data_IF_620189126725
#
_entry.id   IF_620189126725
#
_cell.length_a   1.000
_cell.length_b   1.000
_cell.length_c   1.000
_cell.angle_alpha   90.00
_cell.angle_beta   90.00
_cell.angle_gamma   90.00
#
_symmetry.space_group_name_H-M   'P 1'
#
loop_
_entity.id
_entity.type
_entity.pdbx_description
1 polymer ?
#
# COMPACT_ATOMS: atom_id res chain seq x y z
N UNK A 1 23.41 16.79 -10.10
CA UNK A 1 22.35 15.62 -9.09
C UNK A 1 21.56 15.94 -9.43
N UNK A 2 20.58 15.15 -9.94
CA UNK A 2 19.27 14.68 -10.06
C UNK A 2 19.14 14.98 -8.44
N UNK A 3 18.00 15.98 -7.87
CA UNK A 3 17.16 16.11 -6.76
C UNK A 3 16.68 15.14 -6.41
N UNK A 4 16.70 15.03 -5.07
CA UNK A 4 15.80 13.84 -3.93
C UNK A 4 14.44 13.78 -4.75
N UNK A 5 13.68 15.27 -5.06
CA UNK A 5 12.47 15.38 -5.33
C UNK A 5 12.44 14.90 -7.07
N UNK A 6 13.17 15.15 -7.42
CA UNK A 6 13.25 15.01 -8.55
C UNK A 6 12.79 13.15 -9.29
N UNK A 7 13.07 12.51 -8.42
CA UNK A 7 12.79 10.94 -8.49
C UNK A 7 11.13 10.66 -8.15
N UNK A 8 10.78 11.69 -7.39
CA UNK A 8 9.37 11.41 -7.18
C UNK A 8 8.51 12.52 -7.88
N UNK A 9 9.28 13.27 -8.24
CA UNK A 9 8.00 14.42 -9.24
C UNK A 9 7.92 14.54 -10.74
N UNK A 10 9.26 14.00 -11.23
CA UNK A 10 9.23 13.83 -12.34
C UNK A 10 9.69 12.43 -12.99
N UNK A 11 8.73 12.06 -13.72
CA UNK A 11 8.62 10.63 -14.16
C UNK A 11 9.00 10.92 -15.58
N UNK A 12 9.64 10.23 -16.61
CA UNK A 12 10.02 10.32 -17.61
C UNK A 12 9.34 10.01 -18.77
N UNK A 13 7.89 9.61 -18.68
CA UNK A 13 6.94 8.95 -19.66
C UNK A 13 5.80 8.86 -18.93
N UNK A 14 5.64 10.17 -18.31
CA UNK A 14 3.58 10.33 -17.89
C UNK A 14 3.11 10.89 -19.35
N UNK A 15 2.90 9.84 -19.88
CA UNK A 15 1.68 9.88 -20.93
C UNK A 15 0.49 10.74 -20.15
N UNK A 16 0.42 11.90 -20.91
CA UNK A 16 -0.35 12.99 -20.26
C UNK A 16 -1.95 12.64 -20.70
N UNK A 17 -2.63 11.71 -19.75
CA UNK A 17 -4.22 11.79 -20.12
C UNK A 17 -4.99 12.31 -20.63
N UNK A 18 -4.70 13.66 -20.61
CA UNK A 18 -5.39 14.87 -21.34
C UNK A 18 -5.38 14.56 -22.84
N UNK A 19 -6.56 13.75 -23.43
CA UNK A 19 -6.65 13.09 -24.66
C UNK A 19 -6.97 11.62 -25.12
N UNK A 20 -6.76 10.97 -23.79
CA UNK A 20 -6.68 9.25 -23.52
C UNK A 20 -8.19 9.13 -23.54
N UNK A 21 -8.87 8.37 -24.96
CA UNK A 21 -9.94 7.53 -25.14
C UNK A 21 -9.92 6.73 -24.08
N UNK A 22 -11.46 6.37 -24.58
CA UNK A 22 -12.12 5.11 -23.25
C UNK A 22 -11.42 4.02 -22.95
N UNK A 23 -11.13 3.90 -24.26
CA UNK A 23 -10.52 2.48 -24.65
C UNK A 23 -8.96 2.07 -23.97
N UNK A 24 -8.00 3.44 -24.10
CA UNK A 24 -6.65 3.54 -23.59
C UNK A 24 -6.58 3.93 -22.07
N UNK A 25 -7.97 4.25 -21.77
CA UNK A 25 -8.06 4.29 -20.02
C UNK A 25 -8.11 2.87 -19.55
N UNK A 26 -9.65 2.09 -20.17
CA UNK A 26 -9.64 0.58 -19.86
C UNK A 26 -8.70 -0.19 -19.77
N UNK A 27 -7.74 -0.18 -21.07
CA UNK A 27 -6.38 -1.04 -21.53
C UNK A 27 -5.20 -0.83 -20.46
N UNK A 28 -5.05 0.59 -19.74
CA UNK A 28 -3.84 0.76 -18.76
C UNK A 28 -4.46 0.55 -17.75
N UNK A 29 -5.68 0.42 -17.22
CA UNK A 29 -6.33 0.10 -15.94
C UNK A 29 -6.70 -1.43 -16.20
N UNK A 30 -6.43 -2.27 -16.81
CA UNK A 30 -6.36 -3.77 -17.53
C UNK A 30 -4.99 -4.04 -16.92
N UNK A 31 -4.06 -3.62 -17.51
CA UNK A 31 -2.21 -4.17 -17.59
C UNK A 31 -2.11 -3.61 -16.20
N UNK A 32 -2.40 -2.63 -15.43
CA UNK A 32 -2.36 -2.49 -13.90
C UNK A 32 -2.42 -3.62 -12.85
N UNK A 33 -3.55 -4.34 -13.33
CA UNK A 33 -3.63 -5.48 -12.70
C UNK A 33 -3.84 -6.83 -13.39
N UNK A 34 -2.92 -7.10 -14.28
CA UNK A 34 -2.59 -8.32 -14.89
C UNK A 34 -1.38 -8.24 -15.61
N UNK A 35 -0.28 -8.77 -15.52
CA UNK A 35 1.07 -8.91 -16.02
C UNK A 35 1.53 -10.40 -15.80
N UNK A 36 2.01 -10.99 -16.63
CA UNK A 36 2.73 -12.01 -17.09
C UNK A 36 4.28 -12.24 -17.53
N UNK A 37 5.24 -12.41 -17.02
CA UNK A 37 6.67 -12.80 -17.99
C UNK A 37 6.62 -13.44 -19.24
N UNK A 38 6.69 -12.74 -19.96
CA UNK A 38 7.17 -13.32 -21.90
C UNK A 38 7.97 -14.80 -21.43
N UNK A 39 9.14 -14.57 -21.40
CA UNK A 39 9.99 -15.52 -20.55
C UNK A 39 9.71 -17.07 -20.23
N UNK A 40 9.63 -17.75 -20.76
CA UNK A 40 9.38 -19.37 -19.94
C UNK A 40 10.31 -19.65 -18.95
N UNK A 41 10.15 -20.64 -18.13
CA UNK A 41 10.72 -21.23 -17.28
C UNK A 41 11.01 -20.04 -15.91
N UNK A 42 11.24 -20.91 -14.65
CA UNK A 42 11.31 -20.64 -13.17
C UNK A 42 11.99 -19.50 -13.46
N UNK A 43 11.61 -18.23 -12.24
CA UNK A 43 11.84 -17.04 -11.79
C UNK A 43 12.80 -17.14 -10.48
N UNK A 44 14.15 -17.58 -10.67
CA UNK A 44 14.72 -18.15 -9.96
C UNK A 44 15.63 -17.23 -8.82
N UNK A 45 15.23 -16.25 -7.48
CA UNK A 45 15.62 -15.38 -6.80
C UNK A 45 16.77 -14.65 -7.53
N UNK A 46 17.29 -13.87 -7.68
CA UNK A 46 18.77 -12.91 -7.93
C UNK A 46 19.60 -13.74 -9.31
N UNK A 47 18.43 -14.41 -10.28
CA UNK A 47 18.74 -14.70 -11.71
C UNK A 47 18.26 -13.29 -12.19
N UNK A 48 19.09 -13.05 -13.00
CA UNK A 48 18.75 -12.27 -14.69
C UNK A 48 17.42 -12.22 -14.91
N UNK A 49 16.89 -13.13 -15.22
CA UNK A 49 15.51 -13.16 -15.15
C UNK A 49 14.18 -12.70 -13.91
N UNK A 50 14.53 -13.19 -13.14
CA UNK A 50 13.86 -13.15 -12.06
C UNK A 50 13.85 -11.17 -12.04
N UNK A 51 15.46 -10.85 -12.14
CA UNK A 51 15.38 -9.50 -11.86
C UNK A 51 14.60 -8.47 -12.86
N UNK A 52 14.28 -8.87 -14.23
CA UNK A 52 13.76 -8.60 -15.47
C UNK A 52 12.63 -8.82 -15.48
N UNK A 53 11.77 -9.92 -14.91
CA UNK A 53 10.08 -9.46 -14.99
C UNK A 53 9.98 -9.18 -13.59
N UNK A 54 10.32 -8.78 -12.82
CA UNK A 54 10.20 -7.74 -11.78
C UNK A 54 10.02 -6.25 -12.00
N UNK A 55 11.25 -5.93 -12.63
CA UNK A 55 11.12 -4.46 -13.35
C UNK A 55 10.38 -4.17 -14.25
N UNK A 56 10.12 -5.60 -15.55
CA UNK A 56 9.22 -5.24 -16.45
C UNK A 56 8.23 -5.21 -15.98
N UNK A 57 7.64 -6.15 -15.06
CA UNK A 57 6.20 -5.81 -14.05
C UNK A 57 5.62 -4.60 -13.57
N UNK A 58 6.83 -4.13 -13.13
CA UNK A 58 6.72 -2.60 -12.32
C UNK A 58 6.06 -1.79 -13.06
N UNK A 59 7.25 -1.94 -14.20
CA UNK A 59 7.31 -0.65 -15.68
C UNK A 59 5.94 -0.91 -16.08
N UNK A 60 5.72 -2.15 -16.97
CA UNK A 60 4.62 -1.78 -17.91
C UNK A 60 3.27 -2.13 -17.51
N UNK A 61 2.69 -2.49 -15.90
CA UNK A 61 1.88 -2.16 -15.11
C UNK A 61 1.82 -0.79 -14.21
N UNK A 62 3.12 0.24 -14.76
CA UNK A 62 3.00 1.75 -14.10
C UNK A 62 1.85 2.92 -14.58
N UNK A 63 0.48 2.91 -14.45
CA UNK A 63 -0.40 3.72 -15.00
C UNK A 63 -0.10 5.12 -14.22
N UNK A 64 0.23 5.87 -16.21
CA UNK A 64 0.57 7.35 -15.15
C UNK A 64 -0.83 8.55 -14.95
N UNK A 65 -1.91 8.21 -14.21
CA UNK A 65 -3.04 8.84 -14.67
C UNK A 65 -2.54 9.78 -13.09
N UNK A 66 -3.16 11.32 -13.37
CA UNK A 66 -3.10 12.04 -12.47
C UNK A 66 -3.73 12.66 -11.60
N UNK A 67 -3.58 12.42 -10.26
CA UNK A 67 -4.77 13.11 -9.02
C UNK A 67 -5.65 14.17 -9.09
N UNK A 68 -4.88 15.19 -9.69
CA UNK A 68 -5.87 16.29 -9.94
C UNK A 68 -7.23 16.63 -11.37
N UNK A 69 -7.30 15.00 -11.80
CA UNK A 69 -8.31 14.90 -12.46
C UNK A 69 -9.54 13.91 -11.79
N UNK A 70 -9.56 13.66 -10.83
CA UNK A 70 -10.10 13.21 -10.00
C UNK A 70 -11.36 13.86 -9.91
N UNK A 71 -12.51 13.57 -10.30
CA UNK A 71 -14.21 14.04 -9.84
C UNK A 71 -14.50 13.43 -8.94
N UNK A 72 -14.50 14.27 -7.59
CA UNK A 72 -14.33 14.34 -6.58
C UNK A 72 -15.85 14.50 -6.34
N UNK A 73 -16.75 13.25 -5.68
CA UNK A 73 -18.18 13.40 -5.88
C UNK A 73 -19.17 14.01 -4.38
N UNK A 74 -20.07 14.67 -5.09
CA UNK A 74 -20.50 15.57 -4.13
C UNK A 74 -21.29 14.65 -3.17
N UNK A 75 -20.69 14.96 -1.51
CA UNK A 75 -21.68 14.10 -0.51
C UNK A 75 -22.65 14.90 0.09
N UNK A 76 -23.63 14.25 0.39
CA UNK A 76 -24.61 14.51 1.19
C UNK A 76 -24.01 14.77 2.63
N UNK A 77 -24.91 15.52 3.51
CA UNK A 77 -24.47 16.06 4.74
C UNK A 77 -24.14 14.82 5.42
N UNK A 78 -24.64 14.24 5.85
CA UNK A 78 -24.21 12.75 6.80
C UNK A 78 -22.83 12.05 6.19
N UNK A 79 -23.04 11.91 4.86
CA UNK A 79 -21.61 11.30 4.03
C UNK A 79 -20.25 11.85 4.60
N UNK A 80 -20.46 13.41 4.08
CA UNK A 80 -19.22 14.58 4.19
C UNK A 80 -18.91 14.57 5.76
N UNK A 81 -19.97 14.70 6.86
CA UNK A 81 -19.74 14.66 7.91
C UNK A 81 -19.29 13.34 8.64
N UNK A 82 -19.49 12.21 8.23
CA UNK A 82 -19.00 10.60 8.57
C UNK A 82 -17.41 10.51 7.85
N UNK A 83 -16.81 11.15 6.75
CA UNK A 83 -15.74 10.96 5.89
C UNK A 83 -14.85 12.17 7.14
N UNK A 84 -14.97 13.55 6.70
CA UNK A 84 -14.70 14.75 7.31
C UNK A 84 -14.49 14.18 8.65
N UNK A 85 -14.65 13.46 10.03
CA UNK A 85 -14.67 12.80 11.42
C UNK A 85 -13.87 11.87 11.23
N UNK A 86 -13.32 11.48 10.24
CA UNK A 86 -12.57 10.24 10.55
C UNK A 86 -10.94 10.60 11.21
N UNK A 87 -10.20 10.23 12.13
CA UNK A 87 -9.12 11.21 12.88
C UNK A 87 -7.72 10.27 11.94
N UNK A 88 -8.02 10.11 10.49
CA UNK A 88 -7.26 9.40 9.84
C UNK A 88 -5.69 10.30 9.09
N UNK A 89 -6.87 11.61 9.07
CA UNK A 89 -6.62 12.34 7.49
C UNK A 89 -4.93 12.62 7.68
N UNK A 90 -4.56 13.28 8.73
CA UNK A 90 -3.34 14.13 9.23
C UNK A 90 -2.36 12.43 9.12
N UNK A 91 -2.89 11.55 9.83
CA UNK A 91 -1.73 10.43 9.90
C UNK A 91 -1.59 9.78 8.34
N UNK A 92 -2.38 9.52 7.62
CA UNK A 92 -2.54 9.13 5.97
C UNK A 92 -1.75 9.99 5.16
N UNK A 93 -2.27 11.23 4.92
CA UNK A 93 -1.13 12.09 4.18
C UNK A 93 0.12 12.38 4.86
N UNK A 94 0.61 12.70 6.04
CA UNK A 94 1.77 12.22 6.28
C UNK A 94 2.40 10.99 6.40
N UNK A 95 1.69 10.08 6.33
CA UNK A 95 2.35 8.78 6.50
C UNK A 95 3.14 8.32 4.84
N UNK A 96 1.98 8.99 3.66
CA UNK A 96 2.37 8.75 2.41
C UNK A 96 3.27 9.61 2.33
N UNK A 97 3.90 11.06 2.78
CA UNK A 97 4.36 11.86 2.65
C UNK A 97 5.89 11.20 3.53
N UNK A 98 5.67 10.73 3.75
CA UNK A 98 7.23 9.87 4.30
C UNK A 98 7.49 8.59 3.76
N UNK A 99 6.57 8.12 3.03
CA UNK A 99 6.67 6.81 2.38
C UNK A 99 7.22 6.79 1.00
N UNK A 100 6.94 7.81 0.32
CA UNK A 100 7.63 8.75 -1.15
C UNK A 100 8.96 9.24 -0.69
N UNK A 101 9.65 9.77 0.19
CA UNK A 101 10.75 10.38 0.53
C UNK A 101 11.61 9.17 0.85
N UNK A 102 11.21 7.57 1.97
CA UNK A 102 11.96 7.01 2.09
C UNK A 102 12.12 5.45 0.77
N UNK A 103 11.10 5.72 -0.07
CA UNK A 103 10.90 5.03 -1.32
C UNK A 103 12.71 5.87 -2.26
N UNK A 104 12.40 7.43 -2.55
CA UNK A 104 13.40 7.69 -3.39
C UNK A 104 14.66 7.56 -2.86
N UNK A 105 15.23 7.55 -1.37
CA UNK A 105 16.32 8.08 -0.37
C UNK A 105 16.59 6.35 -1.07
N UNK A 106 16.31 5.59 -0.87
CA UNK A 106 16.35 4.46 -0.82
C UNK A 106 17.01 3.82 -2.56
N UNK A 107 16.41 4.20 -3.65
CA UNK A 107 16.37 4.07 -4.89
C UNK A 107 17.19 4.63 -5.58
N UNK A 108 17.51 6.00 -4.50
CA UNK A 108 19.03 6.74 -4.93
C UNK A 108 19.92 5.82 -5.08
N UNK A 109 20.21 5.31 -3.98
CA UNK A 109 21.23 3.95 -3.57
C UNK A 109 21.70 2.91 -4.27
N UNK A 110 20.56 2.60 -4.94
CA UNK A 110 20.68 1.61 -5.88
C UNK A 110 21.62 1.66 -7.23
N UNK A 111 22.58 0.51 -7.61
CA UNK A 111 23.04 0.75 -8.70
C UNK A 111 22.70 0.02 -9.90
N UNK A 112 21.65 -1.28 -9.99
CA UNK A 112 21.49 -1.68 -10.71
C UNK A 112 20.23 -0.97 -11.38
N UNK A 113 20.47 -0.71 -12.54
CA UNK A 113 19.72 0.09 -13.28
C UNK A 113 17.79 -0.16 -13.40
N UNK A 114 17.82 -1.43 -13.62
CA UNK A 114 16.05 -2.21 -14.16
C UNK A 114 15.68 -1.92 -12.53
N UNK A 115 15.96 -2.09 -11.30
CA UNK A 115 16.24 -2.34 -9.77
C UNK A 115 15.67 -0.56 -9.40
N UNK A 116 16.65 -0.07 -9.91
CA UNK A 116 16.61 1.48 -9.50
C UNK A 116 15.52 2.17 -10.40
N UNK A 117 15.21 2.14 -11.51
CA UNK A 117 13.63 2.38 -12.20
C UNK A 117 12.53 1.86 -11.49
N UNK A 118 12.17 0.32 -11.36
CA UNK A 118 11.19 0.06 -10.59
C UNK A 118 10.95 1.05 -8.96
N UNK A 119 12.22 0.57 -8.44
CA UNK A 119 12.24 1.60 -6.80
C UNK A 119 11.72 2.91 -7.02
N UNK A 120 12.08 3.82 -8.14
CA UNK A 120 11.79 5.20 -8.33
C UNK A 120 10.28 4.78 -8.89
N UNK A 121 9.76 3.94 -9.41
CA UNK A 121 8.70 4.45 -9.80
C UNK A 121 7.53 4.29 -8.29
N UNK A 122 7.93 2.72 -7.75
CA UNK A 122 7.38 3.21 -6.74
C UNK A 122 7.35 4.55 -6.04
N UNK A 123 8.41 5.21 -5.68
CA UNK A 123 8.80 6.38 -4.71
C UNK A 123 7.49 7.15 -5.41
N UNK A 124 7.52 7.44 -6.87
CA UNK A 124 6.43 8.26 -7.77
C UNK A 124 5.04 8.02 -7.37
N UNK A 125 4.74 6.71 -7.14
CA UNK A 125 3.27 6.24 -6.84
C UNK A 125 2.94 6.60 -5.45
N UNK A 126 3.56 6.55 -4.30
CA UNK A 126 3.52 6.99 -3.44
C UNK A 126 3.14 8.72 -3.07
N UNK A 127 4.24 8.98 -3.99
CA UNK A 127 4.29 10.40 -3.70
C UNK A 127 2.49 10.88 -4.67
N UNK A 128 2.10 10.15 -5.31
CA UNK A 128 0.58 10.04 -6.21
C UNK A 128 -0.35 9.72 -4.81
N UNK A 129 -0.33 9.00 -4.06
CA UNK A 129 -0.97 8.58 -2.70
C UNK A 129 -1.01 9.83 -1.66
N UNK A 130 -0.03 10.04 -2.12
CA UNK A 130 -0.23 12.25 -1.07
C UNK A 130 -0.92 13.06 -2.00
N UNK A 131 -0.85 13.45 -2.92
CA UNK A 131 -1.32 13.91 -3.67
C UNK A 131 -2.95 13.82 -3.52
N UNK A 132 -3.37 12.52 -4.36
CA UNK A 132 -4.72 11.97 -3.78
C UNK A 132 -5.31 12.19 -2.63
N UNK A 133 -4.80 12.44 -1.55
CA UNK A 133 -5.54 12.11 0.02
C UNK A 133 -5.45 13.63 0.15
N UNK A 134 -4.17 14.44 -0.27
CA UNK A 134 -4.69 15.78 0.14
C UNK A 134 -5.34 16.70 -0.97
N UNK A 135 -5.73 16.02 -2.47
CA UNK A 135 -6.62 16.57 -2.86
C UNK A 135 -8.10 16.04 -2.28
N UNK A 136 -8.51 15.28 -1.61
CA UNK A 136 -9.85 14.86 -1.14
C UNK A 136 -9.85 15.79 0.20
N UNK A 137 -8.88 15.73 1.13
CA UNK A 137 -8.90 16.93 2.01
C UNK A 137 -9.17 18.35 1.56
N UNK A 138 -8.70 18.70 0.15
CA UNK A 138 -8.82 19.65 -0.03
C UNK A 138 -10.38 19.70 -0.35
N UNK A 139 -11.08 19.22 -1.40
CA UNK A 139 -12.25 18.41 -1.98
C UNK A 139 -13.16 18.97 -0.80
N UNK A 140 -13.31 17.86 0.08
CA UNK A 140 -14.40 18.12 1.29
C UNK A 140 -13.86 18.98 2.55
N UNK A 141 -12.76 20.43 2.27
CA UNK A 141 -12.06 20.92 3.42
C UNK A 141 -12.04 20.10 4.65
N UNK A 142 -11.59 19.26 4.73
CA UNK A 142 -11.46 18.70 5.90
C UNK A 142 -9.87 19.23 6.59
N UNK A 143 -9.76 19.80 8.11
CA UNK A 143 -9.29 20.01 8.39
C UNK A 143 -8.26 19.10 8.89
N UNK A 144 -7.04 20.21 8.42
CA UNK A 144 -5.65 19.17 8.78
C UNK A 144 -4.77 19.88 9.91
N UNK A 145 -4.14 19.06 11.08
CA UNK A 145 -2.54 19.17 11.47
C UNK A 145 -1.75 19.96 10.27
N UNK A 146 -0.47 21.06 11.29
CA UNK A 146 0.41 21.63 9.58
C UNK A 146 1.16 19.84 9.74
N UNK A 147 1.55 19.58 8.30
CA UNK A 147 2.65 18.53 7.93
C UNK A 147 3.85 18.92 8.98
N UNK A 148 4.38 17.57 9.40
CA UNK A 148 5.89 17.89 9.80
C UNK A 148 6.94 18.05 8.65
N UNK A 149 8.08 18.59 8.45
CA UNK A 149 9.26 18.43 8.01
C UNK A 149 9.80 16.95 7.34
N UNK A 150 9.51 17.25 6.36
CA UNK A 150 10.06 15.93 5.41
C UNK A 150 11.18 15.23 5.37
N UNK A 151 12.06 14.55 6.76
CA UNK A 151 13.57 15.12 6.29
C UNK A 151 13.88 13.75 6.31
N UNK A 152 14.69 13.50 5.08
CA UNK A 152 15.99 12.30 4.12
C UNK A 152 16.40 11.34 5.43
N UNK A 153 15.81 10.32 5.52
CA UNK A 153 16.50 8.90 6.59
C UNK A 153 17.98 8.79 6.63
N UNK A 154 18.62 9.11 7.37
CA UNK A 154 20.25 8.58 8.00
C UNK A 154 20.84 7.52 7.56
N UNK A 155 19.76 6.44 7.56
CA UNK A 155 19.44 4.86 7.30
C UNK A 155 18.95 4.98 6.17
N UNK A 156 18.75 4.67 5.23
CA UNK A 156 17.63 4.66 3.68
C UNK A 156 17.24 2.75 3.61
N UNK A 157 18.39 2.41 3.99
CA UNK A 157 18.45 0.87 3.68
C UNK A 157 17.41 0.28 5.22
N UNK A 158 17.10 0.79 6.33
CA UNK A 158 17.11 0.69 7.37
C UNK A 158 15.04 1.00 7.42
N UNK A 159 15.02 2.42 6.72
CA UNK A 159 13.81 3.00 6.50
C UNK A 159 12.51 2.40 5.50
N UNK A 160 13.68 1.99 4.43
CA UNK A 160 12.98 1.12 3.13
C UNK A 160 12.41 -0.14 3.63
N UNK A 161 13.53 -0.96 4.54
CA UNK A 161 12.74 -1.89 5.40
C UNK A 161 11.58 -1.85 5.95
N UNK A 162 11.43 -0.99 7.19
CA UNK A 162 10.60 -0.52 7.95
C UNK A 162 9.11 -0.16 7.08
N UNK A 163 9.03 0.82 6.27
CA UNK A 163 8.24 1.09 4.94
C UNK A 163 7.30 -0.23 4.58
N UNK A 164 8.59 -1.28 3.72
CA UNK A 164 8.22 -1.99 3.00
C UNK A 164 7.38 -3.31 3.77
N UNK A 165 7.82 -3.40 4.87
CA UNK A 165 7.28 -4.59 6.08
C UNK A 165 6.21 -3.78 5.90
N UNK A 166 5.67 -2.57 6.88
CA UNK A 166 4.65 -1.90 6.97
C UNK A 166 3.36 -1.86 6.13
N UNK A 167 4.14 -1.54 4.78
CA UNK A 167 3.00 -1.95 3.38
C UNK A 167 2.66 -3.23 3.16
N UNK A 168 3.82 -4.34 3.62
CA UNK A 168 2.80 -5.45 3.68
C UNK A 168 2.07 -5.74 4.54
N UNK A 169 1.82 -5.73 5.81
CA UNK A 169 0.82 -6.04 6.88
C UNK A 169 -0.88 -4.81 6.53
N UNK A 170 -0.01 -3.75 6.40
CA UNK A 170 -1.53 -2.61 6.24
C UNK A 170 -1.94 -2.85 4.85
N UNK A 171 -1.58 -2.65 3.68
CA UNK A 171 -2.07 -3.25 2.62
C UNK A 171 -2.80 -4.73 2.94
N UNK A 172 -2.35 -5.46 3.46
CA UNK A 172 -3.49 -6.87 3.67
C UNK A 172 -4.23 -6.91 4.49
N UNK A 173 -4.57 -6.03 5.24
CA UNK A 173 -5.65 -5.27 5.95
C UNK A 173 -6.66 -4.19 5.13
N UNK A 174 -6.02 -3.15 4.55
CA UNK A 174 -6.66 -1.76 4.09
C UNK A 174 -7.33 -2.97 3.01
N UNK A 175 -6.78 -3.73 2.08
CA UNK A 175 -7.45 -4.45 1.11
C UNK A 175 -8.93 -5.30 1.57
N UNK A 176 -9.21 -5.69 2.60
CA UNK A 176 -10.33 -6.40 3.59
C UNK A 176 -11.23 -4.97 3.68
N UNK A 177 -10.88 -4.24 4.26
CA UNK A 177 -11.38 -3.01 5.17
C UNK A 177 -12.42 -2.01 3.82
N UNK A 178 -11.34 -1.63 2.44
CA UNK A 178 -11.76 -1.22 1.66
C UNK A 178 -12.94 -2.34 0.83
N UNK A 179 -12.53 -3.26 0.43
CA UNK A 179 -13.86 -4.38 0.32
C UNK A 179 -15.06 -4.20 1.04
N UNK A 180 -14.91 -4.46 2.25
CA UNK A 180 -16.09 -3.74 3.47
C UNK A 180 -16.52 -2.85 3.35
N UNK A 181 -15.89 -1.71 3.25
CA UNK A 181 -16.66 -0.89 2.63
C UNK A 181 -17.49 -0.46 1.75
N UNK A 182 -16.90 -1.03 0.51
CA UNK A 182 -17.63 -1.46 -1.07
C UNK A 182 -19.12 -2.35 -0.42
N UNK A 183 -18.66 -3.53 0.33
CA UNK A 183 -19.81 -4.04 0.02
C UNK A 183 -20.99 -3.45 1.65
N UNK A 184 -20.66 -2.87 2.27
CA UNK A 184 -21.63 -2.48 3.15
C UNK A 184 -22.41 -0.97 3.00
N UNK A 185 -22.33 -0.15 1.61
CA UNK A 185 -22.70 1.54 1.20
C UNK A 185 -22.25 2.08 1.72
N UNK A 186 -21.72 1.71 2.91
CA UNK A 186 -21.17 2.78 4.18
C UNK A 186 -20.78 4.30 3.30
N UNK A 187 -20.23 4.66 2.62
CA UNK A 187 -19.27 5.01 1.64
C UNK A 187 -20.16 5.28 -0.06
N UNK A 188 -20.65 6.19 -0.85
CA UNK A 188 -20.66 6.64 -2.32
C UNK A 188 -20.06 5.39 -2.84
N UNK A 189 -20.46 4.56 -3.82
CA UNK A 189 -19.63 3.69 -4.66
C UNK A 189 -18.24 5.00 -5.84
N UNK A 190 -18.90 5.87 -5.82
CA UNK A 190 -18.16 6.88 -6.74
C UNK A 190 -17.18 7.70 -6.17
N UNK A 191 -16.98 7.33 -4.39
CA UNK A 191 -15.69 7.80 -3.41
C UNK A 191 -15.03 6.93 -3.33
N UNK A 192 -15.78 5.55 -3.29
CA UNK A 192 -14.76 4.36 -3.20
C UNK A 192 -14.19 4.08 -4.58
N UNK A 193 -14.12 4.09 -5.64
CA UNK A 193 -13.63 3.64 -6.76
C UNK A 193 -12.22 4.84 -6.99
N UNK A 194 -12.32 5.84 -6.73
CA UNK A 194 -11.69 7.00 -6.49
C UNK A 194 -10.14 6.26 -6.24
N UNK A 195 -10.41 5.30 -5.30
CA UNK A 195 -8.94 4.64 -4.62
C UNK A 195 -8.93 3.37 -4.91
N UNK A 196 -9.49 2.98 -5.59
CA UNK A 196 -9.32 1.69 -6.11
C UNK A 196 -7.51 1.31 -6.83
N UNK A 197 -7.49 2.39 -7.80
CA UNK A 197 -6.39 2.33 -8.31
C UNK A 197 -5.40 2.96 -7.61
N UNK A 198 -5.08 3.78 -5.70
CA UNK A 198 -4.06 3.21 -5.49
C UNK A 198 -3.94 1.94 -4.60
N UNK A 199 -5.21 1.41 -4.51
CA UNK A 199 -5.05 -0.13 -3.55
C UNK A 199 -4.72 -0.92 -4.80
N UNK A 200 -4.69 -0.69 -5.63
CA UNK A 200 -3.90 -1.86 -6.54
C UNK A 200 -2.59 -1.46 -6.66
N UNK A 201 -1.95 -0.16 -6.57
CA UNK A 201 -0.83 0.33 -6.72
C UNK A 201 0.22 -0.52 -5.26
N UNK A 202 -0.57 -0.21 -4.50
CA UNK A 202 -0.14 -0.60 -2.77
C UNK A 202 0.11 -2.03 -3.45
N UNK A 203 -0.45 -3.05 -3.45
CA UNK A 203 -0.38 -4.36 -4.36
C UNK A 203 1.04 -4.27 -5.08
N UNK A 204 1.23 -3.73 -5.85
CA UNK A 204 2.39 -3.48 -7.22
C UNK A 204 3.29 -3.28 -6.01
N UNK A 205 3.33 -2.50 -5.12
CA UNK A 205 4.17 -2.04 -4.16
C UNK A 205 5.08 -3.01 -3.26
N UNK A 206 3.94 -3.92 -3.04
CA UNK A 206 4.39 -5.11 -2.09
C UNK A 206 4.78 -6.13 -2.47
N UNK A 207 4.42 -6.53 -3.63
CA UNK A 207 4.49 -7.15 -4.94
C UNK A 207 6.27 -6.95 -5.19
N UNK A 208 6.63 -5.60 -5.49
CA UNK A 208 7.88 -5.49 -5.91
C UNK A 208 8.78 -5.55 -4.56
N UNK A 209 8.52 -5.34 -3.31
CA UNK A 209 9.32 -4.96 -2.27
C UNK A 209 9.69 -6.94 -1.73
N UNK A 210 8.16 -7.56 -1.71
CA UNK A 210 8.62 -9.24 -2.03
C UNK A 210 9.49 -9.85 -2.66
N UNK A 211 9.82 -9.35 -4.20
CA UNK A 211 10.85 -9.66 -5.19
C UNK A 211 12.25 -9.31 -5.12
N UNK A 212 12.29 -7.26 -4.22
CA UNK A 212 13.15 -6.96 -4.39
C UNK A 212 14.00 -7.85 -3.27
N UNK A 213 13.21 -8.26 -2.02
CA UNK A 213 13.84 -8.52 -0.46
C UNK A 213 14.52 -9.78 -0.95
N UNK A 214 14.02 -10.43 -2.27
CA UNK A 214 14.38 -11.98 -2.57
C UNK A 214 15.66 -11.83 -3.17
N UNK A 215 15.99 -11.17 -4.25
CA UNK A 215 16.75 -10.37 -5.43
C UNK A 215 17.92 -9.94 -4.21
N UNK A 216 17.44 -9.19 -3.35
CA UNK A 216 18.81 -8.66 -2.62
C UNK A 216 19.36 -9.55 -1.75
N UNK A 217 18.74 -10.67 -1.00
CA UNK A 217 19.01 -11.41 0.15
C UNK A 217 19.99 -12.63 -1.18
N UNK A 218 19.38 -12.56 -2.31
CA UNK A 218 20.08 -13.50 -3.20
C UNK A 218 21.48 -13.17 -3.81
N UNK A 219 21.76 -12.03 -4.06
CA UNK A 219 22.85 -11.08 -4.40
C UNK A 219 23.65 -10.55 -3.75
N UNK A 220 23.52 -10.44 -2.42
CA UNK A 220 24.59 -9.86 -1.57
C UNK A 220 25.58 -11.19 -1.12
N UNK A 221 26.59 -10.51 -0.63
CA UNK A 221 28.01 -11.35 -0.29
C UNK A 221 27.35 -12.20 1.12
N UNK A 222 27.25 -13.14 1.02
CA UNK A 222 27.36 -14.45 2.27
C UNK A 222 27.42 -13.90 3.51
N UNK A 223 28.65 -13.01 3.37
CA UNK A 223 29.48 -12.88 4.98
C UNK A 223 28.23 -11.33 5.51
N UNK A 224 27.63 -10.53 4.51
CA UNK A 224 26.67 -9.62 4.92
C UNK A 224 25.06 -10.44 5.74
N UNK A 225 25.33 -11.40 4.89
CA UNK A 225 23.87 -11.59 4.99
C UNK A 225 23.21 -12.16 6.33
N UNK A 226 24.11 -12.37 7.45
CA UNK A 226 23.77 -12.86 8.62
C UNK A 226 23.59 -11.54 9.54
N UNK A 227 23.98 -10.01 8.95
CA UNK A 227 23.58 -8.78 9.32
C UNK A 227 22.08 -8.20 8.40
N UNK A 228 22.23 -8.29 7.52
CA UNK A 228 20.98 -8.09 6.56
C UNK A 228 19.68 -8.67 7.74
N UNK A 229 19.74 -9.99 7.85
CA UNK A 229 18.92 -10.85 8.86
C UNK A 229 18.37 -10.51 10.18
N UNK A 230 19.67 -9.80 11.02
CA UNK A 230 19.61 -9.40 11.67
C UNK A 230 19.12 -7.92 12.27
N UNK A 231 18.97 -7.30 11.04
CA UNK A 231 18.35 -5.70 10.79
C UNK A 231 16.51 -6.05 10.22
N UNK A 232 17.08 -7.12 9.35
CA UNK A 232 15.11 -7.72 9.01
C UNK A 232 14.51 -7.95 10.28
N UNK A 233 15.22 -8.68 11.38
CA UNK A 233 14.42 -9.12 12.78
C UNK A 233 14.55 -7.91 13.33
N UNK A 234 15.68 -7.16 14.02
CA UNK A 234 15.20 -5.55 14.44
C UNK A 234 14.09 -4.86 13.94
N UNK A 235 13.82 -4.70 12.30
CA UNK A 235 12.67 -4.17 11.69
C UNK A 235 11.10 -4.31 12.21
N UNK A 236 11.58 -5.86 12.19
CA UNK A 236 9.75 -6.63 12.76
C UNK A 236 9.89 -6.48 14.17
N UNK A 237 11.01 -6.33 14.97
CA UNK A 237 10.40 -6.19 16.37
C UNK A 237 10.15 -4.37 16.46
N UNK A 238 10.90 -3.66 15.66
CA UNK A 238 10.46 -1.92 16.13
C UNK A 238 9.16 -1.69 15.55
N UNK A 239 8.62 -2.81 14.41
CA UNK A 239 6.89 -2.57 13.91
C UNK A 239 6.61 -3.06 15.21
N UNK A 240 6.49 -4.41 15.67
CA UNK A 240 5.71 -4.99 16.67
C UNK A 240 5.66 -3.87 18.12
N UNK A 241 6.54 -3.31 18.60
CA UNK A 241 6.81 -2.32 19.57
C UNK A 241 5.85 -1.03 19.10
N UNK A 242 6.01 -0.28 18.20
CA UNK A 242 5.30 0.40 17.67
C UNK A 242 3.86 0.00 17.75
N UNK A 243 3.19 -1.27 16.45
CA UNK A 243 1.82 -1.20 16.92
C UNK A 243 0.88 -1.35 18.73
N UNK A 244 2.59 -1.79 19.15
CA UNK A 244 2.28 -2.12 21.13
C UNK A 244 2.16 -1.00 21.56
N UNK A 245 3.41 -0.33 21.58
CA UNK A 245 3.17 1.31 21.96
C UNK A 245 2.73 2.41 21.73
N UNK A 246 2.28 2.12 20.94
CA UNK A 246 1.09 3.31 20.39
C UNK A 246 -0.30 3.27 21.12
N UNK A 247 -0.42 1.98 21.64
CA UNK A 247 -1.67 1.86 22.61
C UNK A 247 -1.64 3.16 24.01
N UNK A 248 -0.42 3.50 23.77
CA UNK A 248 0.03 4.79 25.31
C UNK A 248 0.86 5.65 24.70
N UNK A 249 0.94 6.62 23.76
CA UNK A 249 1.13 7.71 24.11
C UNK A 249 0.52 8.57 24.48
N UNK A 250 1.72 9.56 25.50
CA UNK A 250 1.58 10.51 26.11
C UNK A 250 2.44 11.51 25.17
N UNK A 251 1.83 13.06 25.10
CA UNK A 251 2.85 13.97 24.40
C UNK A 251 3.21 14.88 25.39
N UNK A 252 4.52 15.80 24.92
CA UNK A 252 5.39 16.15 25.67
C UNK A 252 5.20 17.45 26.57
N UNK A 253 3.22 17.93 26.78
CA UNK A 253 2.57 18.14 27.07
C UNK A 253 2.18 17.69 28.52
N UNK A 254 1.72 16.22 28.72
CA UNK A 254 1.61 15.14 29.36
C UNK A 254 0.10 15.27 28.83
N UNK A 255 -0.65 15.29 27.77
CA UNK A 255 -1.87 14.81 27.62
C UNK A 255 -1.64 13.29 26.68
N UNK A 256 -2.51 12.31 27.14
CA UNK A 256 -2.84 11.17 26.45
C UNK A 256 -3.40 11.68 24.92
N UNK A 257 -3.05 11.92 24.03
CA UNK A 257 -3.53 11.64 22.53
C UNK A 257 -3.53 9.97 22.40
N UNK A 258 -4.71 9.33 22.19
CA UNK A 258 -5.43 8.32 21.76
C UNK A 258 -4.93 8.68 19.81
N UNK A 259 -3.61 8.08 19.52
CA UNK A 259 -3.30 8.34 18.68
C UNK A 259 -3.21 6.60 18.16
N UNK A 260 -4.84 7.27 17.26
CA UNK A 260 -5.26 5.33 16.73
C UNK A 260 -4.70 5.19 15.97
N UNK A 261 -3.86 4.67 15.80
CA UNK A 261 -2.75 4.15 14.60
C UNK A 261 -3.41 2.20 14.28
N UNK A 262 -4.24 1.88 14.94
CA UNK A 262 -4.52 0.60 15.45
C UNK A 262 -5.40 0.50 14.22
N UNK A 263 -5.47 0.88 12.92
CA UNK A 263 -6.65 0.62 11.85
C UNK A 263 -6.90 -0.41 11.71
N UNK A 264 -6.26 -2.25 12.24
CA UNK A 264 -7.23 -3.43 12.09
C UNK A 264 -8.31 -3.39 12.72
N UNK A 265 -9.06 -2.80 14.11
CA UNK A 265 -9.68 -3.24 15.14
C UNK A 265 -10.63 -2.11 15.13
N UNK A 266 -10.18 -0.79 15.61
CA UNK A 266 -11.13 0.31 15.42
C UNK A 266 -11.82 0.92 13.83
N UNK A 267 -10.45 0.47 13.01
CA UNK A 267 -11.10 1.03 11.48
C UNK A 267 -11.93 0.21 10.92
N UNK A 268 -12.09 -0.89 11.35
CA UNK A 268 -13.48 -1.71 10.70
C UNK A 268 -15.11 -1.17 11.21
N UNK A 269 -15.07 -0.71 12.17
CA UNK A 269 -16.58 -0.15 13.00
C UNK A 269 -16.33 1.21 12.17
N UNK A 270 -15.53 1.89 11.99
CA UNK A 270 -15.58 3.33 11.39
C UNK A 270 -15.78 3.60 9.77
N UNK A 271 -15.43 2.14 9.47
CA UNK A 271 -15.88 1.61 7.79
C UNK A 271 -17.07 1.40 7.31
N UNK A 272 -17.66 0.49 8.42
CA UNK A 272 -18.92 -0.17 8.02
C UNK A 272 -20.22 -0.37 9.80
N UNK A 273 -21.33 0.14 8.88
CA UNK A 273 -22.55 0.10 10.15
C UNK A 273 -22.89 -1.20 10.01
N UNK A 274 -22.15 -2.60 9.87
CA UNK A 274 -22.25 -4.24 9.62
C UNK A 274 -21.68 -4.26 11.14
N UNK A 275 -22.65 -5.19 12.53
CA UNK A 275 -21.63 -5.78 13.01
C UNK A 275 -21.27 -7.24 12.23
N UNK A 276 -19.82 -6.91 12.22
CA UNK A 276 -19.03 -8.08 11.06
C UNK A 276 -17.65 -8.61 12.05
N UNK A 277 -17.73 -9.67 12.21
CA UNK A 277 -16.83 -10.62 13.26
C UNK A 277 -15.80 -10.51 12.48
N UNK A 278 -15.01 -10.94 13.72
CA UNK A 278 -13.40 -10.85 13.40
C UNK A 278 -12.97 -12.09 12.33
N UNK A 279 -13.61 -12.77 12.09
CA UNK A 279 -12.94 -14.04 10.98
C UNK A 279 -13.91 -14.08 10.10
N UNK A 280 -15.34 -12.96 9.83
CA UNK A 280 -15.58 -12.80 8.05
C UNK A 280 -14.41 -11.53 7.86
N UNK A 281 -14.02 -10.89 8.65
CA UNK A 281 -13.20 -9.63 8.64
C UNK A 281 -11.76 -10.77 7.84
N UNK A 282 -11.41 -11.32 8.51
CA UNK A 282 -9.72 -12.18 8.40
C UNK A 282 -10.42 -12.89 6.75
N UNK A 283 -11.68 -13.37 6.55
CA UNK A 283 -11.97 -14.05 5.26
C UNK A 283 -11.58 -13.17 3.76
N UNK A 284 -12.37 -12.21 4.24
CA UNK A 284 -12.21 -10.64 3.17
C UNK A 284 -10.68 -10.36 3.42
N UNK A 285 -9.89 -10.27 4.20
CA UNK A 285 -8.65 -9.98 4.16
C UNK A 285 -7.82 -10.93 3.29
N UNK A 286 -8.30 -12.31 3.14
CA UNK A 286 -7.86 -13.57 2.79
C UNK A 286 -8.34 -13.18 0.68
N UNK A 287 -9.77 -13.57 0.49
CA UNK A 287 -10.08 -13.04 -0.32
C UNK A 287 -9.67 -11.73 -1.23
N UNK A 288 -9.56 -10.91 -0.68
CA UNK A 288 -9.10 -9.50 -1.39
C UNK A 288 -7.74 -9.47 -1.56
N UNK A 289 -6.60 -10.18 -0.86
CA UNK A 289 -5.22 -10.52 -1.11
C UNK A 289 -5.15 -11.63 -2.68
N UNK A 290 -5.85 -12.54 -2.21
CA UNK A 290 -5.82 -13.17 -3.70
C UNK A 290 -6.33 -12.93 -4.72
N UNK A 291 -7.35 -12.12 -4.55
CA UNK A 291 -8.12 -11.63 -5.98
C UNK A 291 -6.86 -10.51 -6.50
N UNK A 292 -6.46 -9.51 -5.69
CA UNK A 292 -5.50 -8.26 -6.31
C UNK A 292 -4.07 -9.00 -6.90
N UNK A 293 -3.76 -10.37 -6.09
CA UNK A 293 -2.68 -10.76 -6.57
C UNK A 293 -3.10 -11.79 -7.76
N UNK A 294 -4.27 -12.01 -8.04
CA UNK A 294 -4.72 -13.19 -8.93
C UNK A 294 -3.84 -12.41 -10.53
N UNK A 295 -3.70 -11.40 -10.90
CA UNK A 295 -3.32 -10.99 -12.09
C UNK A 295 -1.99 -11.06 -12.76
N UNK A 296 -1.51 -11.03 -11.69
CA UNK A 296 0.23 -11.20 -11.92
C UNK A 296 1.20 -12.43 -11.64
N UNK A 297 2.03 -12.40 -12.42
CA UNK A 297 3.10 -13.71 -12.56
C UNK A 297 3.11 -14.68 -11.22
N UNK A 298 1.84 -16.13 -11.76
CA UNK A 298 2.21 -16.48 -10.52
C UNK A 298 3.82 -17.13 -9.78
N UNK A 299 4.69 -17.26 -10.66
CA UNK A 299 6.46 -17.03 -10.72
C UNK A 299 6.51 -16.36 -9.45
N UNK A 300 6.52 -14.59 -9.82
CA UNK A 300 6.67 -13.93 -8.28
C UNK A 300 6.30 -14.04 -6.69
N UNK A 301 7.10 -13.79 -6.14
CA UNK A 301 7.17 -14.03 -4.81
C UNK A 301 6.06 -12.77 -4.40
N UNK A 302 5.14 -13.40 -3.25
CA UNK A 302 4.42 -12.45 -2.61
C UNK A 302 4.18 -12.37 -1.14
N UNK A 303 3.89 -11.33 -0.55
CA UNK A 303 4.35 -11.11 1.22
C UNK A 303 3.15 -12.57 1.73
N UNK A 304 4.02 -13.09 2.44
CA UNK A 304 3.39 -14.51 3.68
C UNK A 304 3.06 -13.97 4.65
N UNK A 305 3.80 -13.63 5.70
CA UNK A 305 3.44 -13.41 6.83
C UNK A 305 2.06 -12.95 7.27
N UNK A 306 1.20 -11.84 6.81
CA UNK A 306 0.23 -11.36 7.48
C UNK A 306 -0.80 -12.74 6.72
N UNK A 307 -0.75 -12.81 5.55
CA UNK A 307 -1.61 -13.92 4.97
C UNK A 307 -1.60 -15.92 6.25
N UNK A 308 -0.50 -15.93 6.03
CA UNK A 308 -0.30 -16.89 7.00
C UNK A 308 -0.32 -16.64 8.35
N UNK A 309 -0.77 -15.39 9.19
CA UNK A 309 -0.91 -15.48 10.52
C UNK A 309 -2.73 -14.92 10.07
N UNK A 310 -3.10 -14.47 9.28
CA UNK A 310 -4.30 -14.83 9.41
C UNK A 310 -5.19 -16.06 9.33
N UNK A 311 -4.67 -16.92 8.59
CA UNK A 311 -4.89 -17.83 8.07
C UNK A 311 -4.58 -19.26 9.59
N UNK A 312 -3.57 -18.50 10.41
CA UNK A 312 -3.83 -18.92 11.73
C UNK A 312 -4.49 -19.16 12.72
N UNK A 313 -4.87 -17.99 12.85
CA UNK A 313 -5.92 -16.48 13.86
C UNK A 313 -7.03 -17.62 13.03
N UNK A 314 -7.45 -17.84 11.84
CA UNK A 314 -8.99 -18.33 11.32
C UNK A 314 -8.88 -19.72 11.86
N UNK A 315 -8.10 -20.39 11.87
CA UNK A 315 -8.47 -21.77 12.75
C UNK A 315 -8.86 -21.99 13.94
N UNK A 316 -8.76 -20.57 15.14
CA UNK A 316 -9.16 -21.21 16.10
C UNK A 316 -10.50 -19.70 16.62
N UNK A 317 -11.03 -19.32 15.39
CA UNK A 317 -11.91 -17.99 15.70
C UNK A 317 -13.12 -18.78 15.01
N UNK A 318 -14.44 -18.88 15.48
CA UNK A 318 -15.81 -19.49 15.25
C UNK A 318 -16.58 -19.11 14.40
N UNK A 319 -17.07 -19.76 13.45
CA UNK A 319 -17.96 -19.88 12.00
C UNK A 319 -18.69 -18.77 12.78
N UNK A 320 -19.29 -17.98 12.71
CA UNK A 320 -20.51 -17.40 12.65
C UNK A 320 -21.79 -17.95 12.20
N UNK A 321 -22.72 -18.21 13.15
CA UNK A 321 -24.02 -19.18 12.69
C UNK A 321 -24.91 -18.44 11.94
N UNK A 322 -24.97 -17.23 11.44
CA UNK A 322 -25.64 -17.19 10.13
C UNK A 322 -24.70 -16.29 8.75
N UNK A 323 -23.47 -16.87 8.16
CA UNK A 323 -22.89 -17.26 7.60
C UNK A 323 -23.47 -17.31 6.16
N UNK A 324 -24.89 -16.88 5.61
CA UNK A 324 -25.47 -16.99 4.84
C UNK A 324 -25.77 -15.45 4.35
N UNK A 325 -25.94 -14.30 5.16
CA UNK A 325 -25.77 -13.09 4.35
C UNK A 325 -24.95 -12.09 3.80
N UNK A 326 -23.44 -12.87 3.83
CA UNK A 326 -22.71 -12.20 2.32
C UNK A 326 -22.22 -12.70 1.40
N UNK A 327 -23.03 -13.97 1.55
CA UNK A 327 -23.00 -14.77 0.30
C UNK A 327 -23.76 -14.49 -1.41
N UNK A 328 -24.55 -13.35 -1.11
CA UNK A 328 -25.72 -12.81 -2.13
C UNK A 328 -25.63 -11.73 -2.40
N UNK A 329 -24.48 -10.81 -3.33
CA UNK A 329 -24.47 -10.00 -4.01
C UNK A 329 -23.47 -10.12 -4.94
N UNK A 330 -23.89 -11.08 -6.12
CA UNK A 330 -22.70 -11.68 -7.19
C UNK A 330 -22.92 -10.15 -8.42
#
# INVERSE_FOLDING_TARGET
>A
MTSLSDIYSSLPEAIDPKGADTKTVAEADFNARHWSSPVPGPLKPGSAEHKRAVAEMFRDTFNPYKPSVIAWPKLDPETLRRVTSLPIWDIAVQTEGKARLRMAAYARMIDDPDMKDALSRNAWEENRHKEVLSKLVEAYDIKMAPEPPYIEPRDTEWAYLVTGFSECVDSFFAFGLFALAQRSGFFPAELIETFEPVMQEECRHILLFANWLAWHRATMPLWQRPWFELRVLAVWVFLVYERIGLATSIDADGNVQEQDNNFTVSGAKDMTNMDVSLRDMIDLCLEENERRFSGYDPRLLRPKLAPNLARFLRLFLRRPSGARALEKTA
#
